data_IF_860661478390
#
_entry.id   IF_860661478390
#
_cell.length_a   1.000
_cell.length_b   1.000
_cell.length_c   1.000
_cell.angle_alpha   90.00
_cell.angle_beta   90.00
_cell.angle_gamma   90.00
#
_symmetry.space_group_name_H-M   'P 1'
#
loop_
_entity.id
_entity.type
_entity.pdbx_description
1 polymer ?
#
# COMPACT_ATOMS: atom_id res chain seq x y z
N UNK A 1 13.70 32.09 -1.33
CA UNK A 1 13.02 30.79 -1.50
C UNK A 1 12.27 30.14 0.04
N UNK A 2 11.04 29.36 -0.06
CA UNK A 2 10.45 29.28 0.90
C UNK A 2 10.61 28.43 1.79
N UNK A 3 12.18 27.47 1.77
CA UNK A 3 12.41 25.99 2.43
C UNK A 3 11.15 24.89 2.23
N UNK A 4 10.71 24.84 0.97
CA UNK A 4 9.43 23.74 0.75
C UNK A 4 10.59 22.45 -0.06
N UNK A 5 10.20 21.44 0.66
CA UNK A 5 10.91 20.20 0.11
C UNK A 5 9.43 19.26 -0.36
N UNK A 6 9.34 18.86 -1.98
CA UNK A 6 8.45 17.81 -2.43
C UNK A 6 8.65 16.65 -2.68
N UNK A 7 8.17 15.89 -2.49
CA UNK A 7 8.90 14.36 -2.69
C UNK A 7 7.26 12.98 -3.02
N UNK A 8 7.13 12.27 -4.38
CA UNK A 8 6.55 11.65 -4.75
C UNK A 8 7.01 10.58 -4.51
N UNK A 9 6.21 9.54 -3.95
CA UNK A 9 7.02 8.45 -3.99
C UNK A 9 5.19 7.24 -4.42
N UNK A 10 5.64 6.47 -5.56
CA UNK A 10 4.68 5.69 -6.23
C UNK A 10 4.52 4.55 -5.39
N UNK A 11 3.68 4.47 -4.98
CA UNK A 11 2.97 3.11 -3.92
C UNK A 11 1.39 2.60 -4.70
N UNK A 12 1.22 2.52 -5.46
CA UNK A 12 0.29 2.26 -6.29
C UNK A 12 -1.25 1.22 -4.88
N UNK A 13 -0.74 0.60 -4.64
CA UNK A 13 -1.76 -0.21 -2.94
C UNK A 13 -1.54 0.00 -1.60
N UNK A 14 -0.35 1.06 -1.82
CA UNK A 14 -0.19 1.51 -0.41
C UNK A 14 0.60 0.03 0.39
N UNK A 15 0.40 -0.99 0.02
CA UNK A 15 0.86 -2.16 0.66
C UNK A 15 1.73 -2.98 -0.48
N UNK A 16 2.44 -3.94 -0.29
CA UNK A 16 3.41 -4.42 -1.05
C UNK A 16 3.00 -5.43 -1.92
N UNK A 17 3.70 -5.33 -2.59
CA UNK A 17 4.18 -6.54 -3.91
C UNK A 17 5.50 -7.14 -4.14
N UNK A 18 5.42 -8.73 -3.51
CA UNK A 18 6.81 -9.07 -3.11
C UNK A 18 6.60 -10.10 -4.22
N UNK A 19 7.72 -10.47 -5.02
CA UNK A 19 8.31 -11.75 -5.57
C UNK A 19 8.19 -13.04 -4.78
N UNK A 20 7.66 -13.86 -4.87
CA UNK A 20 7.63 -15.10 -4.80
C UNK A 20 7.88 -16.41 -5.62
N UNK A 21 8.34 -17.57 -5.03
CA UNK A 21 8.49 -18.52 -6.26
C UNK A 21 6.92 -18.43 -7.17
N UNK A 22 5.72 -18.67 -6.39
CA UNK A 22 4.70 -18.23 -7.62
C UNK A 22 4.33 -17.65 -8.26
N UNK A 23 5.20 -16.22 -8.09
CA UNK A 23 5.04 -15.18 -9.17
C UNK A 23 5.22 -14.15 -8.19
N UNK A 24 4.57 -12.76 -8.51
CA UNK A 24 4.32 -12.08 -8.08
C UNK A 24 3.37 -11.83 -7.12
N UNK A 25 3.51 -10.85 -5.72
CA UNK A 25 2.32 -11.44 -4.61
C UNK A 25 1.87 -10.36 -4.36
N UNK A 26 0.79 -9.53 -3.70
CA UNK A 26 -0.18 -8.67 -3.19
C UNK A 26 -0.17 -9.17 -1.70
N UNK A 27 0.70 -8.70 -0.76
CA UNK A 27 0.89 -8.88 0.39
C UNK A 27 -0.24 -7.78 1.15
N UNK A 28 -1.42 -8.14 1.33
CA UNK A 28 -2.43 -7.25 2.46
C UNK A 28 -1.99 -6.86 3.48
N UNK A 29 -1.37 -7.35 4.14
CA UNK A 29 -0.85 -7.19 5.25
C UNK A 29 0.60 -6.59 5.48
N UNK A 30 1.18 -6.18 4.59
CA UNK A 30 2.51 -5.49 4.56
C UNK A 30 2.96 -4.10 4.21
N UNK A 31 3.38 -3.48 4.87
CA UNK A 31 4.04 -2.31 4.92
C UNK A 31 5.60 -1.90 4.25
N UNK A 32 6.47 -2.36 3.95
CA UNK A 32 7.71 -2.05 3.88
C UNK A 32 7.80 -0.52 3.36
N UNK A 33 7.29 0.05 2.21
CA UNK A 33 7.62 1.55 1.98
C UNK A 33 7.34 2.45 2.85
N UNK A 34 6.32 2.18 3.76
CA UNK A 34 6.58 3.03 4.46
C UNK A 34 7.77 3.90 5.55
N UNK A 35 8.79 3.27 5.95
CA UNK A 35 9.96 4.32 6.40
C UNK A 35 10.20 5.48 5.30
N UNK A 36 9.46 5.67 4.56
CA UNK A 36 9.71 6.58 3.17
C UNK A 36 9.02 8.45 3.71
N UNK A 37 7.93 7.91 4.31
CA UNK A 37 6.63 8.70 5.22
C UNK A 37 6.77 9.08 6.43
N UNK A 38 7.87 8.51 6.93
CA UNK A 38 8.40 8.79 8.62
C UNK A 38 9.04 10.02 8.58
N UNK A 39 8.22 10.92 9.34
CA UNK A 39 8.96 12.56 9.57
C UNK A 39 8.71 13.51 8.63
N UNK A 40 7.76 12.95 7.56
CA UNK A 40 6.82 14.35 6.67
C UNK A 40 6.01 15.47 7.60
N UNK A 41 5.99 16.47 7.69
CA UNK A 41 5.25 17.32 7.86
C UNK A 41 3.50 17.38 7.24
N UNK A 42 3.36 16.93 5.94
CA UNK A 42 1.94 16.27 5.42
C UNK A 42 2.52 14.87 4.73
N UNK A 43 1.41 14.31 4.81
CA UNK A 43 1.41 12.98 4.17
C UNK A 43 -0.20 13.53 3.63
N UNK A 44 -0.01 12.94 1.55
CA UNK A 44 -1.04 12.76 0.87
C UNK A 44 -1.03 11.57 0.04
N UNK A 45 -2.02 10.48 0.97
CA UNK A 45 -1.92 9.24 0.03
C UNK A 45 -3.77 9.03 -0.93
N UNK A 46 -3.06 8.52 -1.92
CA UNK A 46 -4.21 8.09 -2.94
C UNK A 46 -3.45 6.49 -2.94
N UNK A 47 -4.77 5.89 -3.37
CA UNK A 47 -5.51 4.50 -3.80
C UNK A 47 -6.31 4.21 -4.30
N UNK A 48 -6.89 4.07 -5.51
CA UNK A 48 -8.02 2.96 -6.00
C UNK A 48 -8.16 2.28 -7.38
N UNK A 49 -7.60 3.29 -8.18
CA UNK A 49 -7.64 2.87 -9.56
C UNK A 49 -7.21 1.79 -9.84
N UNK A 50 -5.72 1.76 -9.84
CA UNK A 50 -5.34 0.25 -10.16
C UNK A 50 -5.55 -0.99 -9.32
N UNK A 51 -6.37 -0.74 -7.92
CA UNK A 51 -6.70 -2.04 -8.19
C UNK A 51 -8.04 -2.91 -8.47
N UNK A 52 -8.31 -2.40 -9.18
CA UNK A 52 -9.78 -3.07 -10.48
C UNK A 52 -9.26 -3.24 -11.77
N UNK A 53 -7.60 -3.35 -11.49
CA UNK A 53 -6.98 -3.70 -13.16
C UNK A 53 -7.22 -5.62 -12.89
N UNK A 54 -7.13 -5.67 -14.18
CA UNK A 54 -7.63 -7.36 -14.46
C UNK A 54 -6.30 -7.24 -15.69
N UNK A 55 -6.21 -9.00 -15.70
CA UNK A 55 -5.02 -9.07 -16.88
C UNK A 55 -4.08 -8.97 -16.94
N UNK A 56 -3.66 -8.17 -18.28
CA UNK A 56 -2.11 -8.07 -18.22
C UNK A 56 -2.12 -6.95 -17.92
N UNK A 57 -2.75 -5.49 -16.93
CA UNK A 57 -2.93 -4.75 -16.65
C UNK A 57 -2.73 -4.79 -14.93
N UNK A 58 -2.88 -5.64 -14.66
CA UNK A 58 -2.68 -6.73 -12.98
C UNK A 58 -1.58 -6.68 -12.56
N UNK A 59 -0.94 -6.03 -11.65
CA UNK A 59 0.63 -6.08 -10.92
C UNK A 59 0.74 -7.33 -10.41
N UNK A 60 -0.11 -8.19 -9.70
CA UNK A 60 0.10 -8.97 -9.16
C UNK A 60 -0.40 -10.97 -9.86
N UNK A 61 0.15 -11.50 -9.31
CA UNK A 61 -0.17 -12.77 -9.80
C UNK A 61 -1.66 -13.55 -9.10
N UNK A 62 -0.79 -13.12 -7.13
CA UNK A 62 -1.94 -13.53 -5.86
C UNK A 62 -1.80 -12.87 -5.61
N UNK A 63 -2.52 -13.38 -4.52
CA UNK A 63 -3.04 -11.93 -3.29
C UNK A 63 -2.71 -12.85 -1.82
N UNK A 64 -1.71 -12.32 -0.78
CA UNK A 64 -1.55 -12.65 0.13
C UNK A 64 -2.50 -12.00 1.43
N UNK A 65 -3.58 -12.79 1.75
CA UNK A 65 -4.40 -12.77 3.29
C UNK A 65 -3.81 -13.04 4.24
N UNK A 66 -2.89 -13.06 5.11
CA UNK A 66 -2.46 -13.42 6.06
C UNK A 66 -1.50 -14.77 6.06
N UNK A 67 -1.73 -15.84 6.58
CA UNK A 67 -1.10 -16.78 5.57
C UNK A 67 -1.70 -17.35 4.52
N UNK A 68 -3.22 -17.08 4.10
CA UNK A 68 -3.74 -17.64 2.65
C UNK A 68 -3.49 -17.23 1.88
N UNK A 69 -3.06 -17.77 0.44
CA UNK A 69 -2.40 -17.81 -1.08
C UNK A 69 -3.69 -17.56 -1.82
N UNK A 70 -4.23 -16.34 -2.43
CA UNK A 70 -5.86 -16.80 -3.34
C UNK A 70 -4.80 -16.47 -4.80
N UNK A 71 -5.33 -17.10 -5.79
CA UNK A 71 -5.13 -16.82 -6.84
C UNK A 71 -5.68 -15.59 -7.59
N UNK A 72 -7.09 -14.91 -6.79
CA UNK A 72 -7.65 -14.06 -7.34
C UNK A 72 -8.42 -13.36 -6.00
N UNK A 73 -8.84 -12.20 -5.80
CA UNK A 73 -10.08 -11.98 -4.77
C UNK A 73 -10.82 -11.14 -5.19
N UNK A 74 -11.84 -10.93 -4.38
CA UNK A 74 -13.41 -9.25 -4.32
C UNK A 74 -12.16 -7.83 -4.12
N UNK A 75 -12.22 -7.66 -5.31
CA UNK A 75 -11.06 -6.08 -5.16
C UNK A 75 -11.60 -5.37 -4.08
N UNK A 76 -12.99 -4.90 -4.15
CA UNK A 76 -12.97 -4.18 -2.97
C UNK A 76 -12.87 -4.90 -1.45
N UNK A 77 -12.85 -6.25 -1.11
CA UNK A 77 -12.56 -6.61 -0.25
C UNK A 77 -10.83 -6.83 -0.07
N UNK A 78 -10.35 -6.83 -1.28
CA UNK A 78 -8.40 -7.08 -1.12
C UNK A 78 -8.71 -5.46 -0.45
N UNK A 79 -9.34 -4.49 -1.00
CA UNK A 79 -9.02 -2.71 -0.97
C UNK A 79 -8.98 -2.80 0.52
N UNK A 80 -10.48 -3.32 0.84
CA UNK A 80 -10.73 -2.72 1.98
C UNK A 80 -9.63 -3.09 3.11
N UNK A 81 -8.91 -4.53 3.06
CA UNK A 81 -8.18 -5.27 3.92
C UNK A 81 -6.60 -4.83 3.54
N UNK A 82 -6.11 -4.00 2.44
CA UNK A 82 -4.78 -3.42 2.29
C UNK A 82 -5.42 -1.84 2.93
N UNK A 83 -6.12 -1.37 3.03
CA UNK A 83 -6.45 0.07 3.60
C UNK A 83 -6.63 0.07 4.77
N UNK A 84 -7.15 -1.07 5.62
CA UNK A 84 -6.96 -1.51 6.96
C UNK A 84 -5.95 -1.56 7.72
N UNK A 85 -4.58 -2.07 6.75
CA UNK A 85 -3.01 -2.42 7.01
C UNK A 85 -2.01 -0.74 6.79
N UNK A 86 -3.03 -0.39 6.18
CA UNK A 86 -2.75 1.29 5.71
C UNK A 86 -2.98 1.94 6.85
N UNK A 87 -4.35 1.61 7.74
CA UNK A 87 -5.10 2.64 8.52
C UNK A 87 -3.96 2.54 10.06
N UNK A 88 -3.69 1.00 10.15
CA UNK A 88 -3.10 0.82 10.94
C UNK A 88 -1.66 0.93 11.47
N UNK A 89 -1.14 1.24 10.01
CA UNK A 89 0.57 1.87 9.63
C UNK A 89 0.03 3.31 10.41
N UNK A 90 -0.08 3.86 9.73
CA UNK A 90 -0.72 5.46 10.58
C UNK A 90 -0.60 5.52 11.53
N UNK A 91 -1.59 4.87 12.44
CA UNK A 91 -1.65 5.05 13.87
C UNK A 91 -0.42 4.77 14.72
N UNK A 92 0.16 3.78 13.97
CA UNK A 92 1.37 3.70 14.36
C UNK A 92 2.25 4.09 14.52
N UNK A 93 2.80 4.73 13.54
CA UNK A 93 3.24 5.32 12.66
C UNK A 93 3.73 6.59 12.89
N UNK A 94 2.95 7.87 13.21
CA UNK A 94 2.30 8.99 12.41
C UNK A 94 1.94 9.58 13.37
N UNK A 95 3.14 10.85 14.16
CA UNK A 95 2.65 11.62 14.81
C UNK A 95 2.27 12.72 14.47
N UNK A 96 0.75 12.80 14.83
CA UNK A 96 -0.45 13.67 14.78
C UNK A 96 -0.23 14.85 15.24
N UNK A 97 1.07 15.13 16.35
CA UNK A 97 1.01 16.46 16.32
C UNK A 97 2.03 17.48 15.64
N UNK A 98 2.55 16.75 14.38
CA UNK A 98 3.79 17.41 14.14
C UNK A 98 3.63 17.38 12.34
N UNK A 99 2.55 15.60 12.01
CA UNK A 99 2.21 15.10 10.52
C UNK A 99 0.90 15.78 10.57
N UNK A 100 0.50 16.16 9.50
CA UNK A 100 -0.69 16.41 8.77
C UNK A 100 -0.72 15.50 7.46
#
# INVERSE_FOLDING_TARGET
EYGVTLYVYRTPYLVDIVREKVGAVLHLNSINGGKAWKGMDVLIFNSWHWWTHKGKSQAWDYIRDGSALHKDMNRLLAYYKGLSTWAKWVDTNVDTTKTK
#
